data_IF_297293612837
#
_entry.id   IF_297293612837
#
_cell.length_a   1.000
_cell.length_b   1.000
_cell.length_c   1.000
_cell.angle_alpha   90.00
_cell.angle_beta   90.00
_cell.angle_gamma   90.00
#
_symmetry.space_group_name_H-M   'P 1'
#
loop_
_entity.id
_entity.type
_entity.pdbx_description
1 polymer ?
#
# COMPACT_ATOMS: atom_id res chain seq x y z
N UNK A 1 8.68 9.44 17.68
CA UNK A 1 10.00 9.03 17.69
C UNK A 1 9.25 8.26 19.23
N UNK A 2 8.64 7.06 19.69
CA UNK A 2 8.72 7.00 20.75
C UNK A 2 10.01 6.40 21.58
N UNK A 3 10.39 5.97 22.80
CA UNK A 3 11.94 5.93 23.65
C UNK A 3 12.39 4.97 23.29
N UNK A 4 11.46 3.80 22.74
CA UNK A 4 11.88 2.84 22.35
C UNK A 4 12.30 1.68 21.31
N UNK A 5 13.24 2.48 20.74
CA UNK A 5 14.27 1.26 19.59
C UNK A 5 12.98 1.56 18.29
N UNK A 6 13.47 2.62 17.11
CA UNK A 6 13.14 2.63 15.94
C UNK A 6 12.70 1.12 15.54
N UNK A 7 10.87 1.69 15.13
CA UNK A 7 10.09 0.25 14.42
C UNK A 7 9.33 1.13 13.75
N UNK A 8 9.87 2.38 12.65
CA UNK A 8 9.81 2.68 11.68
C UNK A 8 10.89 2.23 10.29
N UNK A 9 9.65 0.98 9.61
CA UNK A 9 10.31 0.99 8.59
C UNK A 9 9.86 1.78 7.16
N UNK A 10 10.34 2.32 5.98
CA UNK A 10 9.89 2.94 5.22
C UNK A 10 10.31 1.43 4.27
N UNK A 11 8.66 0.77 4.26
CA UNK A 11 8.26 -0.04 3.27
C UNK A 11 8.03 -0.39 1.82
N UNK A 12 7.88 0.63 1.04
CA UNK A 12 7.93 0.73 0.10
C UNK A 12 8.11 2.44 -0.32
N UNK A 13 9.10 2.83 -1.30
CA UNK A 13 9.22 4.52 -1.16
C UNK A 13 9.17 4.73 -3.18
N UNK A 14 8.71 5.12 -3.49
CA UNK A 14 9.06 5.70 -4.73
C UNK A 14 8.31 7.12 -5.09
N UNK A 15 9.09 7.57 -6.49
CA UNK A 15 8.75 9.24 -6.72
C UNK A 15 7.90 9.22 -7.40
N UNK A 16 6.63 10.03 -6.30
CA UNK A 16 5.91 10.71 -7.07
C UNK A 16 5.87 11.96 -8.07
N UNK A 17 5.20 12.37 -9.34
CA UNK A 17 5.28 13.17 -10.14
C UNK A 17 4.27 14.26 -9.55
N UNK A 18 4.82 15.24 -9.55
CA UNK A 18 3.74 16.84 -8.97
C UNK A 18 3.74 17.39 -10.60
N UNK A 19 3.71 17.22 -11.61
CA UNK A 19 3.34 17.94 -12.88
C UNK A 19 2.39 18.86 -12.76
N UNK A 20 2.14 20.45 -12.57
CA UNK A 20 1.18 21.20 -12.26
C UNK A 20 -0.26 20.46 -13.34
N UNK A 21 -1.16 19.92 -12.52
CA UNK A 21 -2.60 19.16 -13.55
C UNK A 21 -2.71 18.08 -12.24
N UNK A 22 -3.70 17.42 -12.60
CA UNK A 22 -4.36 16.45 -11.97
C UNK A 22 -3.46 14.91 -12.66
N UNK A 23 -2.00 14.87 -12.51
CA UNK A 23 -1.32 13.74 -13.14
C UNK A 23 -1.55 12.55 -11.77
N UNK A 24 -2.24 11.54 -13.07
CA UNK A 24 -2.77 10.28 -11.94
C UNK A 24 -1.95 8.87 -12.43
N UNK A 25 -0.98 9.13 -12.80
CA UNK A 25 0.01 8.31 -14.03
C UNK A 25 0.81 7.40 -12.22
N UNK A 26 1.21 6.32 -12.58
CA UNK A 26 2.20 5.40 -11.62
C UNK A 26 3.62 6.64 -11.43
N UNK A 27 4.22 6.65 -10.17
CA UNK A 27 5.09 6.09 -9.69
C UNK A 27 6.38 5.91 -10.31
N UNK A 28 7.65 6.26 -10.17
CA UNK A 28 8.81 5.59 -10.49
C UNK A 28 9.59 4.89 -9.36
N UNK A 29 10.17 3.67 -9.49
CA UNK A 29 10.91 2.68 -8.16
C UNK A 29 11.81 3.75 -8.06
N UNK A 30 12.60 3.81 -6.85
CA UNK A 30 13.34 4.62 -6.36
C UNK A 30 15.28 4.08 -6.97
N UNK A 31 14.70 2.72 -7.49
CA UNK A 31 16.07 2.09 -8.05
C UNK A 31 16.21 1.88 -9.96
N UNK A 32 14.59 2.86 -10.54
CA UNK A 32 14.76 2.84 -12.09
C UNK A 32 15.02 4.34 -12.51
N UNK A 33 15.81 4.71 -13.46
CA UNK A 33 15.76 5.79 -14.01
C UNK A 33 14.86 7.03 -13.78
N UNK A 34 15.05 7.98 -12.97
CA UNK A 34 14.14 9.29 -12.91
C UNK A 34 13.45 9.70 -14.81
N UNK A 35 12.73 9.93 -14.46
CA UNK A 35 11.91 10.94 -16.04
C UNK A 35 12.69 11.70 -15.53
N UNK A 36 12.29 12.84 -17.32
CA UNK A 36 12.73 14.06 -17.77
C UNK A 36 13.07 15.19 -16.35
N UNK A 37 13.82 15.49 -15.52
CA UNK A 37 14.65 16.09 -14.34
C UNK A 37 13.89 18.07 -15.78
N UNK A 38 12.86 18.58 -15.49
CA UNK A 38 12.80 20.17 -15.56
C UNK A 38 13.38 21.32 -14.66
N UNK A 39 13.47 22.09 -15.64
CA UNK A 39 13.82 23.42 -14.25
C UNK A 39 13.13 23.66 -12.93
N UNK A 40 12.03 22.87 -13.03
CA UNK A 40 11.36 22.68 -11.12
C UNK A 40 11.16 21.83 -11.35
N UNK A 41 11.82 20.77 -10.07
CA UNK A 41 11.99 19.55 -10.08
C UNK A 41 10.41 19.16 -9.24
N UNK A 42 9.60 18.14 -9.97
CA UNK A 42 8.21 17.95 -9.73
C UNK A 42 8.19 16.55 -8.98
N UNK A 43 9.73 15.83 -8.45
CA UNK A 43 9.38 15.03 -7.88
C UNK A 43 9.42 14.41 -6.48
N UNK A 44 8.75 13.52 -5.33
CA UNK A 44 8.51 13.80 -4.15
C UNK A 44 8.65 12.52 -3.93
N UNK A 45 9.15 12.03 -2.88
CA UNK A 45 9.48 10.61 -2.31
C UNK A 45 7.96 10.33 -1.45
N UNK A 46 7.76 9.26 -2.01
CA UNK A 46 6.54 8.85 -1.30
C UNK A 46 6.83 7.30 -0.34
N UNK A 47 6.62 7.54 0.76
CA UNK A 47 6.60 6.21 1.39
C UNK A 47 5.61 5.89 1.81
N UNK A 48 5.07 4.46 1.29
CA UNK A 48 3.84 3.78 1.51
C UNK A 48 3.87 2.67 2.85
N UNK A 49 3.17 2.18 3.21
CA UNK A 49 2.32 1.23 4.40
C UNK A 49 1.15 0.95 4.30
N UNK A 50 0.81 -0.39 4.98
CA UNK A 50 0.03 -0.90 5.08
C UNK A 50 -0.82 -0.57 6.97
N UNK A 51 -1.71 -0.29 7.14
CA UNK A 51 -2.39 -0.10 8.40
C UNK A 51 -3.51 -1.02 8.54
N UNK A 52 -3.50 -1.87 9.86
CA UNK A 52 -4.64 -2.75 10.27
C UNK A 52 -5.29 -2.00 10.97
N UNK A 53 -6.72 -1.96 10.96
CA UNK A 53 -7.75 -0.67 11.62
C UNK A 53 -8.23 -1.71 12.29
N UNK A 54 -7.46 -2.96 13.11
CA UNK A 54 -8.99 -3.97 13.81
C UNK A 54 -7.92 -4.30 15.02
N UNK A 55 -8.34 -4.50 16.03
CA UNK A 55 -8.02 -4.99 17.32
C UNK A 55 -6.91 -3.73 18.02
N UNK A 56 -5.78 -4.69 18.74
CA UNK A 56 -4.68 -4.10 19.40
C UNK A 56 -3.65 -2.99 18.44
N UNK A 57 -3.93 -3.82 16.67
CA UNK A 57 -2.92 -3.44 16.41
C UNK A 57 -2.21 -1.68 16.11
N UNK A 58 -1.28 -1.58 16.61
CA UNK A 58 -0.16 -0.38 16.62
C UNK A 58 0.22 -0.30 15.66
N UNK A 59 1.07 -1.11 14.90
CA UNK A 59 2.13 -1.15 14.31
C UNK A 59 1.63 -1.50 12.53
N UNK A 60 2.79 -0.19 12.23
CA UNK A 60 1.92 -0.53 10.16
C UNK A 60 3.05 -1.94 9.54
N UNK A 61 2.29 -2.34 8.70
CA UNK A 61 3.09 -3.14 7.68
C UNK A 61 3.65 -2.95 6.91
N UNK A 62 4.74 -3.74 5.99
CA UNK A 62 5.02 -3.26 4.65
C UNK A 62 4.37 -3.84 4.21
N UNK A 63 4.36 -3.30 3.15
CA UNK A 63 3.45 -3.74 1.61
C UNK A 63 4.15 -4.76 0.76
N UNK A 64 5.63 -4.70 1.01
CA UNK A 64 6.36 -6.06 0.29
C UNK A 64 6.25 -7.26 1.04
N UNK A 65 6.05 -6.95 2.25
CA UNK A 65 5.79 -8.73 3.08
C UNK A 65 4.04 -9.02 2.89
N UNK A 66 3.87 -10.16 3.56
CA UNK A 66 2.68 -10.65 3.52
C UNK A 66 1.56 -10.01 3.67
N UNK A 67 0.55 -9.72 2.96
CA UNK A 67 -1.03 -8.82 3.52
C UNK A 67 -1.12 -9.07 4.72
N UNK A 68 -2.09 -8.45 5.95
CA UNK A 68 -2.80 -8.71 6.75
C UNK A 68 -4.13 -9.58 6.59
N UNK A 69 -4.21 -10.57 7.30
CA UNK A 69 -5.55 -11.13 7.25
C UNK A 69 -6.97 -10.94 6.95
N UNK A 70 -7.27 -11.07 5.66
CA UNK A 70 -8.49 -9.72 5.66
C UNK A 70 -9.78 -11.15 5.71
N UNK A 71 -10.41 -10.01 6.73
CA UNK A 71 -11.29 -10.73 7.00
C UNK A 71 -13.06 -10.44 6.85
N UNK A 72 -14.16 -11.00 7.10
CA UNK A 72 -14.97 -11.10 6.71
C UNK A 72 -16.00 -9.77 6.91
N UNK A 73 -15.56 -9.14 8.17
CA UNK A 73 -16.27 -8.58 8.67
C UNK A 73 -15.89 -6.71 8.57
N UNK A 74 -15.52 -6.30 7.25
CA UNK A 74 -15.18 -5.14 6.99
C UNK A 74 -14.36 -4.82 6.61
N UNK A 75 -13.61 -3.55 5.85
CA UNK A 75 -12.73 -2.89 5.69
C UNK A 75 -11.65 -2.40 6.56
N UNK A 76 -10.47 -3.16 6.97
CA UNK A 76 -9.78 -3.25 8.25
C UNK A 76 -8.45 -2.87 7.84
N UNK A 77 -7.91 -2.70 6.72
CA UNK A 77 -6.77 -2.58 6.30
C UNK A 77 -6.97 -0.79 4.87
N UNK A 78 -6.37 -0.32 6.00
CA UNK A 78 -5.73 0.79 5.00
C UNK A 78 -4.37 0.94 4.34
N UNK A 79 -4.23 2.01 3.70
CA UNK A 79 -2.77 2.22 3.39
C UNK A 79 -2.16 3.86 3.46
N UNK A 80 -0.60 3.93 4.07
CA UNK A 80 -0.95 5.30 4.32
C UNK A 80 0.47 5.21 3.70
N UNK A 81 0.28 6.84 2.89
CA UNK A 81 0.91 7.18 2.14
C UNK A 81 1.43 8.44 2.95
N UNK A 82 2.95 8.32 3.03
CA UNK A 82 3.61 9.81 3.60
C UNK A 82 4.91 10.49 2.29
N UNK A 83 4.51 11.87 2.39
CA UNK A 83 5.23 12.39 1.40
C UNK A 83 5.97 13.71 1.43
N UNK A 84 7.57 13.19 1.48
CA UNK A 84 8.13 13.83 1.69
C UNK A 84 9.25 14.56 0.82
N UNK A 85 9.88 15.98 1.53
CA UNK A 85 10.43 17.12 0.03
C UNK A 85 11.44 17.36 1.02
N UNK A 86 12.41 17.55 0.15
CA UNK A 86 13.58 18.60 0.75
C UNK A 86 14.20 19.58 0.55
N UNK A 87 13.34 20.19 -0.55
CA UNK A 87 13.17 21.79 -1.44
C UNK A 87 11.48 21.66 -1.50
N UNK A 88 11.70 23.06 -1.69
CA UNK A 88 10.36 23.15 -2.51
C UNK A 88 8.39 22.25 -1.99
N UNK A 89 8.32 22.63 -1.18
CA UNK A 89 6.67 21.95 -0.87
C UNK A 89 5.89 23.55 -0.80
N UNK A 90 4.75 22.78 -0.39
CA UNK A 90 3.88 23.77 0.27
C UNK A 90 4.13 23.54 1.98
N UNK A 91 4.50 25.05 2.36
CA UNK A 91 4.56 25.44 3.60
C UNK A 91 3.48 25.40 5.00
N UNK A 92 2.29 25.66 3.96
CA UNK A 92 1.07 25.59 4.81
C UNK A 92 0.95 24.07 5.14
N UNK A 93 0.56 23.23 3.96
CA UNK A 93 0.47 21.84 4.40
C UNK A 93 1.32 21.21 5.32
N UNK A 94 2.69 21.45 5.27
CA UNK A 94 3.80 20.86 6.28
C UNK A 94 3.12 20.93 7.50
N UNK A 95 2.86 22.64 7.61
CA UNK A 95 2.63 23.14 9.27
C UNK A 95 1.71 22.45 10.02
N UNK A 96 0.61 22.09 8.82
CA UNK A 96 -0.65 21.54 9.40
C UNK A 96 -0.29 20.21 9.96
N UNK A 97 0.71 19.52 8.68
CA UNK A 97 1.11 18.04 9.18
C UNK A 97 2.22 18.05 10.29
N UNK A 98 2.59 18.99 10.36
CA UNK A 98 3.47 18.59 11.66
C UNK A 98 2.89 19.09 12.89
N UNK A 99 1.71 19.95 13.20
CA UNK A 99 0.85 20.08 14.09
C UNK A 99 0.10 18.82 14.55
N UNK A 100 -0.16 17.84 13.36
CA UNK A 100 -1.02 16.72 13.39
C UNK A 100 0.20 15.98 14.12
N UNK A 101 0.95 15.64 13.37
CA UNK A 101 2.42 14.91 14.19
C UNK A 101 2.80 15.35 15.66
N UNK A 102 2.61 16.71 15.93
CA UNK A 102 3.07 17.24 17.63
C UNK A 102 1.94 16.36 18.36
N UNK A 103 0.35 16.81 17.65
CA UNK A 103 -0.40 16.28 18.74
C UNK A 103 -0.55 14.79 19.42
N UNK A 104 -0.25 13.58 18.02
CA UNK A 104 -0.29 12.32 18.47
C UNK A 104 0.89 11.70 18.55
N UNK A 105 2.32 12.27 18.11
CA UNK A 105 3.07 11.55 18.30
C UNK A 105 4.60 12.51 19.35
N UNK A 106 3.85 13.14 20.38
CA UNK A 106 4.03 14.30 20.96
C UNK A 106 4.92 15.15 20.81
N UNK A 107 5.24 16.65 21.37
CA UNK A 107 5.89 18.47 21.53
C UNK A 107 7.10 17.86 20.78
N UNK A 108 8.18 17.44 21.27
CA UNK A 108 9.03 17.29 20.31
C UNK A 108 9.42 16.53 19.34
N UNK A 109 8.23 16.18 18.48
CA UNK A 109 8.45 16.26 17.10
C UNK A 109 8.54 17.10 16.42
N UNK A 110 9.75 16.39 15.18
CA UNK A 110 10.14 17.71 14.25
C UNK A 110 9.40 18.17 12.91
N UNK A 111 8.95 16.34 12.85
CA UNK A 111 8.26 15.83 11.06
C UNK A 111 9.56 15.58 10.24
N UNK A 112 10.91 15.55 10.92
CA UNK A 112 12.21 15.08 9.80
C UNK A 112 12.49 13.95 10.16
N UNK A 113 12.81 13.64 8.12
CA UNK A 113 13.81 12.06 8.69
C UNK A 113 14.40 12.26 7.57
N UNK A 114 15.52 11.51 8.69
CA UNK A 114 17.10 11.36 7.83
C UNK A 114 16.75 9.53 7.42
N UNK A 115 17.23 9.94 5.93
CA UNK A 115 17.40 9.11 4.78
C UNK A 115 18.96 9.16 4.19
N UNK A 116 19.62 8.16 4.48
CA UNK A 116 20.84 8.10 3.89
C UNK A 116 21.63 9.52 4.02
N UNK A 117 21.59 10.00 5.31
CA UNK A 117 21.90 11.34 5.29
C UNK A 117 21.85 12.48 4.81
N UNK A 118 20.88 12.20 4.42
CA UNK A 118 19.94 13.28 3.93
C UNK A 118 18.36 13.77 4.51
N UNK A 119 17.82 14.97 4.93
CA UNK A 119 17.24 15.34 5.82
C UNK A 119 15.74 15.79 4.95
N UNK A 120 15.02 14.46 5.19
CA UNK A 120 13.44 15.18 4.36
C UNK A 120 12.30 15.71 5.40
N UNK A 121 11.54 16.65 4.65
CA UNK A 121 10.79 16.84 6.03
C UNK A 121 9.43 16.16 4.91
N UNK A 122 8.91 15.39 6.59
CA UNK A 122 7.13 15.23 6.20
C UNK A 122 6.15 16.24 5.42
N UNK A 123 6.13 16.37 4.18
CA UNK A 123 4.60 17.42 3.86
C UNK A 123 3.48 16.93 3.70
N UNK A 124 3.45 16.14 3.78
CA UNK A 124 2.03 15.48 3.54
C UNK A 124 1.60 13.60 4.27
N UNK A 125 0.57 13.54 4.68
CA UNK A 125 -0.04 12.02 5.20
C UNK A 125 -1.50 11.87 4.71
N UNK A 126 -1.01 11.17 3.55
CA UNK A 126 -2.71 10.52 3.39
C UNK A 126 -2.98 9.32 4.10
N UNK A 127 -3.96 9.01 4.13
CA UNK A 127 -4.55 7.54 4.36
C UNK A 127 -6.06 7.49 3.70
N UNK A 128 -5.67 5.58 3.05
CA UNK A 128 -7.42 5.79 2.58
C UNK A 128 -7.61 3.98 2.59
N UNK A 129 -8.65 3.26 2.57
CA UNK A 129 -8.71 2.00 2.62
C UNK A 129 -8.34 1.57 1.39
N UNK A 130 -7.67 0.12 1.84
CA UNK A 130 -7.71 -0.71 0.56
C UNK A 130 -9.42 -1.05 -0.37
N UNK A 131 -9.25 -0.95 -1.84
CA UNK A 131 -10.66 -1.05 -2.47
C UNK A 131 -10.50 -2.40 -2.54
N UNK A 132 -11.79 -2.87 -2.57
CA UNK A 132 -11.95 -4.73 -2.86
C UNK A 132 -11.25 -5.40 -3.79
N UNK A 133 -10.83 -4.86 -5.04
CA UNK A 133 -10.27 -5.75 -6.21
C UNK A 133 -8.32 -5.77 -5.87
N UNK A 134 -7.81 -4.53 -4.56
CA UNK A 134 -6.67 -4.47 -4.40
C UNK A 134 -6.70 -5.74 -3.48
N UNK A 135 -7.32 -5.92 -2.30
CA UNK A 135 -7.73 -6.69 -1.11
C UNK A 135 -7.54 -9.11 -2.08
N UNK A 136 -8.36 -8.28 -3.30
CA UNK A 136 -8.41 -10.07 -4.56
C UNK A 136 -6.74 -10.14 -4.72
N UNK A 137 -6.55 -8.91 -4.96
CA UNK A 137 -4.72 -9.07 -5.58
C UNK A 137 -4.06 -9.49 -4.54
N UNK A 138 -4.00 -9.04 -3.25
CA UNK A 138 -3.01 -9.49 -2.46
C UNK A 138 -3.45 -11.01 -2.25
N UNK A 139 -5.00 -11.66 -2.40
CA UNK A 139 -4.78 -12.74 -1.99
C UNK A 139 -4.33 -13.68 -3.25
N UNK A 140 -3.88 -13.01 -4.86
CA UNK A 140 -3.62 -13.90 -5.78
C UNK A 140 -4.58 -14.03 -6.65
N UNK A 141 -5.91 -13.28 -6.79
CA UNK A 141 -7.00 -13.94 -7.74
C UNK A 141 -6.34 -12.81 -8.88
N UNK A 142 -6.68 -13.31 -10.19
CA UNK A 142 -6.61 -12.65 -11.13
C UNK A 142 -7.38 -11.60 -11.49
N UNK A 143 -6.93 -10.43 -12.30
CA UNK A 143 -8.05 -8.83 -12.37
C UNK A 143 -9.18 -9.50 -13.37
N UNK A 144 -8.66 -11.26 -14.22
CA UNK A 144 -10.32 -11.13 -14.80
C UNK A 144 -11.48 -11.71 -13.83
N UNK A 145 -11.22 -11.94 -12.96
CA UNK A 145 -11.64 -12.61 -11.97
C UNK A 145 -13.16 -11.51 -11.40
N UNK A 146 -14.12 -12.13 -11.57
CA UNK A 146 -16.00 -10.67 -11.35
C UNK A 146 -16.00 -11.12 -10.03
N UNK A 147 -15.77 -9.37 -9.26
CA UNK A 147 -16.50 -9.62 -8.04
C UNK A 147 -17.16 -8.61 -8.04
N UNK A 148 -17.78 -7.88 -8.77
CA UNK A 148 -18.54 -6.43 -8.82
C UNK A 148 -20.00 -6.94 -9.29
N UNK A 149 -20.32 -8.15 -9.49
CA UNK A 149 -22.25 -8.78 -10.27
C UNK A 149 -22.08 -10.15 -10.09
N UNK A 150 -23.28 -10.09 -9.73
CA UNK A 150 -23.71 -11.76 -10.11
C UNK A 150 -23.58 -12.36 -11.38
N UNK A 151 -23.97 -13.60 -11.45
CA UNK A 151 -24.17 -14.09 -12.53
C UNK A 151 -25.50 -13.42 -13.33
N UNK A 152 -26.34 -12.62 -12.56
CA UNK A 152 -27.54 -11.87 -13.27
C UNK A 152 -27.13 -10.91 -13.68
N UNK A 153 -25.72 -10.36 -13.34
CA UNK A 153 -25.62 -8.95 -13.52
C UNK A 153 -25.75 -7.52 -12.49
N UNK A 154 -26.09 -8.27 -10.91
CA UNK A 154 -26.49 -7.52 -10.33
C UNK A 154 -25.72 -6.97 -9.13
N UNK A 155 -25.49 -5.73 -9.27
CA UNK A 155 -23.72 -5.10 -8.31
C UNK A 155 -24.10 -5.15 -6.87
N UNK A 156 -22.80 -6.15 -6.46
CA UNK A 156 -22.68 -6.04 -4.67
C UNK A 156 -22.21 -4.89 -4.28
N UNK A 157 -22.67 -4.61 -3.38
CA UNK A 157 -22.32 -3.95 -2.23
C UNK A 157 -20.66 -3.75 -1.84
N UNK A 158 -19.48 -2.85 -1.69
CA UNK A 158 -18.22 -2.90 -1.17
C UNK A 158 -18.01 -3.71 -0.05
N UNK A 159 -18.54 -3.79 0.74
CA UNK A 159 -18.73 -4.40 2.23
C UNK A 159 -19.03 -5.77 1.64
N UNK A 160 -20.29 -6.05 1.09
CA UNK A 160 -20.12 -7.46 0.41
C UNK A 160 -19.11 -8.03 -0.14
N UNK A 161 -18.45 -7.26 -1.35
CA UNK A 161 -17.44 -7.81 -1.91
C UNK A 161 -16.22 -8.14 -0.88
N UNK A 162 -15.47 -7.27 -0.25
CA UNK A 162 -15.02 -7.61 1.00
C UNK A 162 -15.05 -8.72 1.44
N UNK A 163 -16.74 -8.86 2.41
CA UNK A 163 -16.45 -10.21 3.28
C UNK A 163 -16.09 -11.34 2.32
N UNK A 164 -16.36 -11.86 1.20
CA UNK A 164 -16.38 -12.50 0.08
C UNK A 164 -14.89 -12.67 0.10
N UNK A 165 -14.35 -11.28 -0.32
CA UNK A 165 -12.46 -11.94 -0.38
C UNK A 165 -11.86 -12.69 1.07
N UNK A 166 -12.92 -12.06 2.31
CA UNK A 166 -12.28 -12.96 3.58
C UNK A 166 -12.67 -14.30 3.72
N UNK A 167 -13.63 -14.43 2.70
CA UNK A 167 -14.08 -15.74 3.25
C UNK A 167 -13.39 -16.80 1.84
N UNK A 168 -13.22 -16.28 1.06
CA UNK A 168 -12.11 -16.77 0.00
C UNK A 168 -10.85 -17.46 0.51
N UNK A 169 -10.94 -18.71 -0.36
CA UNK A 169 -9.27 -19.20 0.06
C UNK A 169 -8.51 -18.91 -1.24
N UNK A 170 -7.42 -18.52 -1.15
CA UNK A 170 -6.55 -17.99 -2.02
C UNK A 170 -6.37 -19.10 -2.73
N UNK A 171 -6.09 -19.00 -4.72
CA UNK A 171 -6.46 -19.55 -5.49
C UNK A 171 -4.69 -20.55 -5.27
N UNK A 172 -3.44 -19.76 -4.84
CA UNK A 172 -2.84 -20.86 -5.06
C UNK A 172 -2.52 -21.54 -3.54
N UNK A 173 -3.01 -21.79 -2.74
CA UNK A 173 -3.22 -22.43 -1.19
C UNK A 173 -4.54 -23.53 -2.14
N UNK A 174 -5.19 -23.39 -3.03
CA UNK A 174 -6.00 -24.66 -3.35
C UNK A 174 -5.59 -25.02 -3.85
N UNK A 175 -4.86 -24.49 -5.34
CA UNK A 175 -4.16 -25.72 -5.90
C UNK A 175 -2.60 -26.67 -5.46
N UNK A 176 -2.13 -25.84 -4.54
CA UNK A 176 -1.31 -26.48 -4.00
C UNK A 176 -1.89 -27.84 -3.02
N UNK A 177 -2.72 -27.74 -2.35
CA UNK A 177 -3.56 -28.64 -2.19
C UNK A 177 -4.54 -29.47 -2.82
N UNK A 178 -4.49 -29.55 -3.96
CA UNK A 178 -5.26 -30.04 -5.29
C UNK A 178 -3.73 -30.79 -5.28
N UNK A 179 -2.94 -30.37 -5.49
CA UNK A 179 -1.59 -30.87 -6.39
C UNK A 179 -0.90 -32.22 -5.28
N UNK A 180 -0.92 -32.01 -3.58
CA UNK A 180 -0.77 -32.76 -2.84
C UNK A 180 -1.50 -33.88 -2.64
N UNK A 181 -2.42 -33.79 -2.99
CA UNK A 181 -3.72 -34.64 -2.54
C UNK A 181 -4.34 -35.46 -3.93
N UNK A 182 -4.66 -34.96 -4.91
CA UNK A 182 -4.90 -35.29 -6.14
C UNK A 182 -3.48 -35.13 -7.07
N UNK A 183 -2.66 -35.69 -7.09
CA UNK A 183 -1.56 -35.30 -7.98
C UNK A 183 -2.44 -35.97 -9.45
N UNK A 184 -2.54 -37.19 -9.42
CA UNK A 184 -3.01 -37.78 -10.80
C UNK A 184 -4.24 -37.16 -11.59
N UNK A 185 -4.37 -35.87 -10.85
CA UNK A 185 -5.53 -34.99 -11.79
C UNK A 185 -4.70 -33.85 -12.40
N UNK A 186 -3.84 -33.40 -11.90
CA UNK A 186 -3.19 -32.18 -12.22
C UNK A 186 -2.32 -32.75 -13.90
N UNK A 187 -2.52 -31.62 -14.25
CA UNK A 187 -1.74 -31.61 -16.06
C UNK A 187 -0.50 -31.13 -15.34
N UNK A 188 0.35 -32.07 -15.62
CA UNK A 188 2.00 -31.84 -15.42
C UNK A 188 2.00 -30.03 -16.68
N UNK A 189 2.60 -29.60 -16.27
CA UNK A 189 3.22 -28.29 -17.01
C UNK A 189 4.80 -28.95 -17.58
N UNK A 190 4.13 -29.09 -19.18
CA UNK A 190 5.19 -29.38 -20.23
C UNK A 190 6.16 -28.25 -19.79
N UNK A 191 7.42 -28.67 -19.45
CA UNK A 191 8.57 -27.78 -19.55
C UNK A 191 9.55 -27.64 -21.13
N UNK A 192 8.53 -26.65 -22.03
CA UNK A 192 8.32 -25.85 -23.04
C UNK A 192 7.99 -24.98 -23.15
N UNK A 193 8.70 -23.58 -22.66
CA UNK A 193 9.66 -22.62 -22.99
C UNK A 193 10.83 -22.77 -22.47
N UNK A 194 11.91 -22.46 -22.58
CA UNK A 194 13.13 -22.31 -22.53
C UNK A 194 13.69 -20.95 -23.77
#
# INVERSE_FOLDING_TARGET
VTAGGGKFAITSAFLAKHYGGNYTGPGVGLEEPAHSITTVDHHAVVASHLVKLRGTCRDGQRTDETAPTITAGGLHVGEVQTTLAVDEYDEQRAQLVLAFLRKYCGEDCTGLVNIGGVIYRIVDIGMRMLQPRELYRAQGFPDWYVIEHDFRGVKYAKDKQVARCGNAVPPQFAEALVRANLPELCVQKSEEAA
#
